data_IF_380572932758
#
_entry.id   IF_380572932758
#
_cell.length_a   1.000
_cell.length_b   1.000
_cell.length_c   1.000
_cell.angle_alpha   90.00
_cell.angle_beta   90.00
_cell.angle_gamma   90.00
#
_symmetry.space_group_name_H-M   'P 1'
#
loop_
_entity.id
_entity.type
_entity.pdbx_description
1 polymer ?
#
# COMPACT_ATOMS: atom_id res chain seq x y z
N UNK A 1 43.68 -13.64 -25.38
CA UNK A 1 42.76 -13.84 -25.98
C UNK A 1 41.86 -12.94 -24.40
N UNK A 2 40.77 -12.37 -25.31
CA UNK A 2 40.39 -10.91 -24.53
C UNK A 2 39.01 -11.61 -23.45
N UNK A 3 39.06 -11.17 -22.29
CA UNK A 3 37.89 -11.61 -21.76
C UNK A 3 36.23 -11.20 -21.92
N UNK A 4 35.97 -12.09 -23.33
CA UNK A 4 34.95 -12.01 -24.14
C UNK A 4 33.86 -13.07 -22.87
N UNK A 5 33.79 -13.45 -21.47
CA UNK A 5 32.51 -14.16 -20.72
C UNK A 5 32.57 -13.21 -20.21
N UNK A 6 31.70 -12.71 -19.40
CA UNK A 6 30.61 -12.12 -18.25
C UNK A 6 30.65 -13.56 -17.18
N UNK A 7 31.38 -13.26 -16.21
CA UNK A 7 31.30 -14.50 -15.15
C UNK A 7 30.23 -14.00 -13.99
N UNK A 8 29.20 -14.36 -13.77
CA UNK A 8 28.46 -14.11 -12.68
C UNK A 8 29.01 -14.33 -11.39
N UNK A 9 28.92 -13.73 -10.41
CA UNK A 9 29.24 -13.86 -8.93
C UNK A 9 28.20 -13.59 -7.99
N UNK A 10 28.13 -14.44 -6.98
CA UNK A 10 27.13 -14.14 -5.95
C UNK A 10 27.27 -13.18 -5.22
N UNK A 11 26.13 -12.14 -4.96
CA UNK A 11 26.16 -10.76 -4.03
C UNK A 11 26.98 -10.62 -2.95
N UNK A 12 26.49 -12.19 -2.53
CA UNK A 12 27.04 -12.95 -1.02
C UNK A 12 28.47 -12.78 -0.60
N UNK A 13 29.22 -12.87 -1.84
CA UNK A 13 30.75 -13.08 -2.35
C UNK A 13 31.65 -11.88 -2.01
N UNK A 14 31.13 -10.90 -2.37
CA UNK A 14 30.88 -9.41 -2.72
C UNK A 14 30.58 -8.51 -2.32
N UNK A 15 29.28 -8.62 -1.04
CA UNK A 15 29.32 -7.61 -0.79
C UNK A 15 29.35 -8.11 1.33
N UNK A 16 29.56 -7.47 2.07
CA UNK A 16 29.38 -7.39 3.80
C UNK A 16 28.33 -7.83 4.45
N UNK A 17 28.14 -8.63 4.67
CA UNK A 17 26.52 -9.18 5.01
C UNK A 17 26.03 -7.82 6.27
N UNK A 18 26.95 -7.25 7.09
CA UNK A 18 26.60 -6.38 8.21
C UNK A 18 25.83 -5.08 6.77
N UNK A 19 26.55 -4.92 6.06
CA UNK A 19 25.54 -3.36 4.84
C UNK A 19 24.69 -4.28 4.16
N UNK A 20 24.57 -5.42 3.85
CA UNK A 20 23.09 -5.99 3.08
C UNK A 20 22.17 -5.94 4.35
N UNK A 21 22.06 -6.31 5.71
CA UNK A 21 21.39 -6.47 6.46
C UNK A 21 20.48 -4.96 7.12
N UNK A 22 21.81 -3.97 7.38
CA UNK A 22 21.34 -2.80 7.81
C UNK A 22 20.59 -2.37 6.43
N UNK A 23 20.91 -2.24 5.12
CA UNK A 23 20.31 -1.77 4.17
C UNK A 23 18.81 -2.56 4.22
N UNK A 24 18.57 -4.03 4.07
CA UNK A 24 17.90 -4.98 4.20
C UNK A 24 16.27 -3.99 5.38
N UNK A 25 17.19 -3.84 6.77
CA UNK A 25 16.44 -3.42 7.62
C UNK A 25 15.59 -2.32 7.19
N UNK A 26 16.10 -0.93 6.49
CA UNK A 26 15.96 0.56 6.33
C UNK A 26 14.55 -0.38 5.34
N UNK A 27 14.87 -0.81 4.27
CA UNK A 27 14.08 -1.25 3.26
C UNK A 27 12.45 -2.27 3.98
N UNK A 28 12.70 -3.15 4.86
CA UNK A 28 11.68 -3.59 5.71
C UNK A 28 11.19 -2.43 6.62
N UNK A 29 11.28 -1.56 6.91
CA UNK A 29 11.17 -0.04 8.10
C UNK A 29 10.35 0.24 7.08
N UNK A 30 11.41 0.61 5.72
CA UNK A 30 10.14 1.26 4.68
C UNK A 30 8.77 1.06 4.13
N UNK A 31 8.51 -0.43 3.63
CA UNK A 31 8.02 -1.57 3.52
C UNK A 31 6.65 -1.30 3.77
N UNK A 32 7.16 -1.49 5.71
CA UNK A 32 5.78 -2.11 6.45
C UNK A 32 5.41 -0.80 6.58
N UNK A 33 5.50 0.46 6.39
CA UNK A 33 4.90 1.99 6.76
C UNK A 33 3.76 2.37 4.98
N UNK A 34 4.90 1.90 3.80
CA UNK A 34 4.13 1.68 2.38
C UNK A 34 3.70 0.96 2.02
N UNK A 35 2.29 0.90 2.53
CA UNK A 35 0.98 -0.08 2.55
C UNK A 35 0.27 0.11 1.17
N UNK A 36 0.35 1.57 0.75
CA UNK A 36 -0.33 2.57 -0.15
C UNK A 36 0.59 3.73 -1.24
N UNK A 37 -0.07 3.55 -2.15
CA UNK A 37 0.92 4.46 -2.50
C UNK A 37 0.26 5.89 -2.28
N UNK A 38 -0.10 6.51 -1.51
CA UNK A 38 -0.21 7.40 -0.83
C UNK A 38 0.72 7.20 0.47
N UNK A 39 0.79 6.40 1.17
CA UNK A 39 1.87 6.08 2.34
C UNK A 39 3.02 6.08 1.78
N UNK A 40 3.85 5.36 0.34
CA UNK A 40 4.69 5.02 0.05
C UNK A 40 5.46 6.39 -0.23
N UNK A 41 4.27 7.27 -0.78
CA UNK A 41 4.45 9.07 -1.03
C UNK A 41 5.09 9.50 0.33
N UNK A 42 4.25 9.47 1.37
CA UNK A 42 4.70 10.03 3.11
C UNK A 42 6.29 9.82 3.48
N UNK A 43 5.94 8.20 3.59
CA UNK A 43 7.32 8.06 3.45
C UNK A 43 8.51 8.12 3.04
N UNK A 44 8.43 8.26 1.79
CA UNK A 44 9.47 8.96 0.19
C UNK A 44 9.97 10.33 1.19
N UNK A 45 8.69 10.99 1.23
CA UNK A 45 8.97 12.17 1.45
C UNK A 45 9.56 12.53 3.05
N UNK A 46 9.18 12.11 3.86
CA UNK A 46 9.98 11.89 4.65
C UNK A 46 11.87 11.32 4.97
N UNK A 47 12.09 10.68 3.95
CA UNK A 47 13.37 10.36 3.81
C UNK A 47 13.76 11.50 2.82
N UNK A 48 13.30 12.28 2.29
CA UNK A 48 13.96 13.06 1.11
C UNK A 48 14.21 14.50 2.09
N UNK A 49 12.97 14.64 3.12
CA UNK A 49 13.34 16.10 3.84
C UNK A 49 14.67 15.59 4.78
N UNK A 50 14.80 14.79 5.41
CA UNK A 50 15.74 14.07 6.12
C UNK A 50 17.24 14.14 5.34
N UNK A 51 17.29 14.31 4.38
CA UNK A 51 18.31 13.98 2.88
C UNK A 51 18.67 15.46 2.54
N UNK A 52 17.80 16.62 3.07
CA UNK A 52 17.63 17.82 3.16
C UNK A 52 17.20 18.24 1.57
N UNK A 53 16.04 17.87 0.70
CA UNK A 53 15.42 17.91 -0.17
C UNK A 53 14.39 18.96 0.03
N UNK A 54 13.89 19.72 -0.10
CA UNK A 54 12.56 20.80 -0.59
C UNK A 54 11.36 20.27 -1.73
N UNK A 55 10.44 20.63 -0.81
CA UNK A 55 9.31 20.55 -2.12
C UNK A 55 9.61 21.80 -3.08
N UNK A 56 9.12 21.72 -4.53
CA UNK A 56 9.29 22.77 -5.54
C UNK A 56 8.40 24.27 -4.90
N UNK A 57 7.07 23.33 -3.88
CA UNK A 57 6.36 24.78 -3.34
C UNK A 57 7.24 25.76 -2.84
N UNK A 58 8.46 25.02 -2.28
CA UNK A 58 8.98 26.38 -1.45
C UNK A 58 9.85 27.28 -2.26
N UNK A 59 10.02 27.02 -3.65
CA UNK A 59 10.97 27.82 -4.11
C UNK A 59 9.90 28.31 -5.10
N UNK A 60 8.67 28.52 -5.41
CA UNK A 60 7.48 29.10 -6.07
C UNK A 60 7.12 30.53 -5.24
N UNK A 61 7.25 29.61 -3.53
CA UNK A 61 6.90 30.57 -2.51
C UNK A 61 7.86 31.88 -1.97
N UNK A 62 9.56 31.37 -2.41
CA UNK A 62 10.31 32.10 -1.71
C UNK A 62 10.86 32.99 -3.13
N UNK A 63 9.74 32.99 -4.21
CA UNK A 63 10.60 33.18 -5.43
C UNK A 63 11.67 33.22 -5.93
N UNK A 64 12.28 32.37 -5.19
CA UNK A 64 13.84 31.73 -5.68
C UNK A 64 14.16 30.80 -6.88
N UNK A 65 15.20 31.23 -7.52
CA UNK A 65 15.31 30.24 -8.54
C UNK A 65 15.78 28.85 -8.22
N UNK A 66 15.71 27.75 -8.56
CA UNK A 66 16.45 26.67 -8.61
C UNK A 66 17.76 26.77 -8.96
N UNK A 67 18.75 26.54 -7.87
CA UNK A 67 20.07 26.53 -8.62
C UNK A 67 21.07 24.72 -8.76
N UNK A 68 22.24 24.93 -9.24
CA UNK A 68 22.91 23.59 -8.92
C UNK A 68 23.37 23.41 -7.76
N UNK A 69 23.11 22.46 -6.70
CA UNK A 69 23.21 21.50 -5.74
C UNK A 69 21.88 21.81 -5.27
N UNK A 70 20.76 22.33 -5.53
CA UNK A 70 19.78 22.18 -4.98
C UNK A 70 19.19 20.97 -5.27
N UNK A 71 18.51 20.43 -4.15
CA UNK A 71 17.27 19.00 -3.71
C UNK A 71 16.15 19.74 -3.54
N UNK A 72 15.60 19.38 -4.77
CA UNK A 72 13.80 19.45 -4.88
C UNK A 72 12.92 18.17 -5.29
N UNK A 73 11.88 18.45 -4.72
CA UNK A 73 11.16 17.30 -5.04
C UNK A 73 9.34 17.93 -4.67
N UNK A 74 8.51 17.44 -5.82
CA UNK A 74 7.23 17.65 -5.95
C UNK A 74 6.19 16.22 -5.53
N UNK A 75 5.42 16.31 -4.61
CA UNK A 75 4.53 15.46 -4.77
C UNK A 75 2.96 15.91 -5.61
N UNK A 76 2.41 14.84 -6.49
CA UNK A 76 1.26 15.27 -7.43
C UNK A 76 -0.15 14.34 -6.35
N UNK A 77 -0.97 14.99 -5.85
CA UNK A 77 -1.97 14.30 -5.51
C UNK A 77 -2.00 13.51 -4.33
N UNK A 78 -0.85 13.29 -4.00
CA UNK A 78 -0.51 12.49 -2.82
C UNK A 78 -0.05 11.14 -3.38
N UNK A 79 -0.10 11.46 -4.47
CA UNK A 79 0.05 9.70 -4.96
C UNK A 79 1.40 9.42 -5.96
N UNK A 80 1.66 10.43 -6.25
CA UNK A 80 3.33 10.23 -7.31
C UNK A 80 4.08 11.32 -6.37
N UNK A 81 5.64 11.19 -6.48
CA UNK A 81 6.38 11.74 -5.99
C UNK A 81 7.78 11.86 -7.67
N UNK A 82 8.18 12.74 -7.77
CA UNK A 82 9.45 13.42 -8.19
C UNK A 82 10.46 14.00 -7.42
N UNK A 83 11.75 13.54 -7.63
CA UNK A 83 12.92 14.00 -6.85
C UNK A 83 13.96 14.59 -7.57
N UNK A 84 14.72 15.49 -7.27
CA UNK A 84 15.70 15.94 -8.58
C UNK A 84 17.04 16.52 -7.28
N UNK A 85 18.21 15.64 -7.78
CA UNK A 85 19.59 16.19 -7.39
C UNK A 85 20.07 17.28 -8.54
N UNK A 86 20.02 18.87 -8.65
CA UNK A 86 20.42 19.62 -9.47
C UNK A 86 22.13 19.39 -9.79
N UNK A 87 22.45 18.91 -10.76
CA UNK A 87 23.72 18.96 -10.88
C UNK A 87 24.19 19.95 -12.00
N UNK A 88 23.91 20.62 -12.66
CA UNK A 88 23.94 21.43 -13.64
C UNK A 88 22.79 22.32 -14.54
N UNK A 89 22.77 22.33 -15.65
CA UNK A 89 21.86 22.71 -16.82
C UNK A 89 21.32 21.78 -17.60
N UNK A 90 20.48 21.83 -16.96
CA UNK A 90 18.92 20.80 -17.30
C UNK A 90 19.24 20.18 -19.02
N UNK A 91 19.24 21.15 -19.95
CA UNK A 91 19.36 21.06 -20.93
C UNK A 91 20.19 20.21 -21.91
N UNK A 92 21.51 20.10 -20.91
CA UNK A 92 22.35 18.56 -20.73
C UNK A 92 21.86 17.50 -20.75
N UNK A 93 20.29 17.34 -20.33
CA UNK A 93 20.21 16.29 -20.32
C UNK A 93 20.14 15.95 -18.56
N UNK A 94 19.46 14.62 -18.36
CA UNK A 94 19.00 14.39 -16.72
C UNK A 94 19.25 12.64 -16.72
N UNK A 95 19.98 11.89 -15.95
CA UNK A 95 20.03 10.59 -15.58
C UNK A 95 18.77 10.24 -14.42
N UNK A 96 18.01 9.59 -14.99
CA UNK A 96 16.70 9.13 -14.54
C UNK A 96 16.35 7.62 -14.16
N UNK A 97 16.16 6.81 -12.79
CA UNK A 97 15.19 6.39 -12.59
C UNK A 97 13.74 6.47 -12.02
N UNK A 98 12.87 5.49 -12.48
CA UNK A 98 11.65 5.79 -12.63
C UNK A 98 11.03 4.42 -11.79
N UNK A 99 10.23 4.31 -11.17
CA UNK A 99 8.97 3.02 -10.33
C UNK A 99 8.49 3.45 -10.33
N UNK A 100 7.40 2.53 -10.53
CA UNK A 100 5.82 2.35 -9.88
C UNK A 100 5.74 2.52 -8.28
N UNK A 101 5.14 3.06 -7.73
CA UNK A 101 4.50 2.84 -6.22
C UNK A 101 2.99 2.26 -5.65
N UNK A 102 2.08 1.88 -6.44
CA UNK A 102 1.22 1.42 -6.78
C UNK A 102 1.29 0.12 -7.07
N UNK A 103 0.37 -1.02 -6.06
CA UNK A 103 0.61 -2.48 -6.04
C UNK A 103 -0.99 -2.87 -5.89
N UNK A 104 -1.04 -3.95 -6.73
CA UNK A 104 -2.13 -5.23 -7.29
C UNK A 104 -2.77 -5.25 -5.42
N UNK A 105 -4.32 -4.91 -5.61
CA UNK A 105 -5.07 -4.58 -4.36
C UNK A 105 -6.78 -4.86 -4.44
N UNK A 106 -7.32 -4.26 -3.31
CA UNK A 106 -9.06 -4.67 -3.44
C UNK A 106 -9.25 -3.29 -2.81
N UNK A 107 -10.05 -2.36 -4.16
CA UNK A 107 -10.66 -0.95 -3.63
C UNK A 107 -12.05 -1.33 -2.95
N UNK A 108 -12.36 -0.68 -2.03
CA UNK A 108 -13.71 -0.25 -1.60
C UNK A 108 -14.85 -0.06 -2.48
N UNK A 109 -15.94 -0.48 -3.30
CA UNK A 109 -17.23 -0.12 -4.28
C UNK A 109 -17.42 1.44 -3.81
N UNK A 110 -17.69 2.39 -4.10
CA UNK A 110 -18.27 3.47 -3.57
C UNK A 110 -19.12 3.32 -2.66
N UNK A 111 -20.10 2.15 -2.84
CA UNK A 111 -21.24 1.83 -1.71
C UNK A 111 -20.67 0.54 -1.15
N UNK A 112 -19.83 0.38 -0.80
CA UNK A 112 -18.92 -0.92 0.01
C UNK A 112 -19.95 -1.64 0.83
N UNK A 113 -20.68 -1.05 2.17
CA UNK A 113 -20.89 -1.58 3.31
C UNK A 113 -23.09 -2.44 2.37
N UNK A 114 -22.23 -3.46 2.79
CA UNK A 114 -24.00 -4.43 2.96
C UNK A 114 -24.08 -5.24 3.67
N UNK A 115 -25.32 -5.35 4.21
CA UNK A 115 -25.68 -6.28 5.35
C UNK A 115 -26.29 -7.86 4.01
N UNK A 116 -25.75 -9.41 4.81
CA UNK A 116 -26.57 -10.32 3.84
C UNK A 116 -26.16 -11.26 4.90
N UNK A 117 -27.70 -12.34 5.00
CA UNK A 117 -27.61 -13.40 6.27
C UNK A 117 -27.31 -12.84 7.62
N UNK A 118 -27.27 -11.81 8.05
CA UNK A 118 -27.17 -11.49 9.63
C UNK A 118 -25.36 -11.34 9.36
N UNK A 119 -24.81 -10.87 8.63
CA UNK A 119 -23.55 -10.41 8.21
C UNK A 119 -23.44 -9.02 7.53
N UNK A 120 -22.42 -8.28 8.09
CA UNK A 120 -22.03 -6.96 7.00
C UNK A 120 -20.73 -7.43 6.10
N UNK A 121 -20.76 -6.99 5.26
CA UNK A 121 -19.97 -7.29 3.98
C UNK A 121 -19.21 -5.96 3.21
N UNK A 122 -17.96 -5.78 3.16
CA UNK A 122 -17.48 -4.51 2.69
C UNK A 122 -17.17 -5.53 0.69
N UNK A 123 -17.91 -4.91 -0.07
CA UNK A 123 -17.88 -4.84 -1.29
C UNK A 123 -16.35 -4.58 -1.91
N UNK A 124 -15.82 -5.28 -2.94
CA UNK A 124 -14.44 -4.72 -3.36
C UNK A 124 -14.79 -4.70 -4.73
N UNK A 125 -13.70 -3.87 -5.45
CA UNK A 125 -13.31 -4.03 -7.15
C UNK A 125 -11.45 -4.28 -7.16
N UNK A 126 -11.26 -5.25 -7.46
CA UNK A 126 -9.93 -5.70 -7.89
C UNK A 126 -9.06 -4.61 -8.52
N UNK A 127 -8.05 -3.94 -7.72
CA UNK A 127 -7.14 -3.27 -9.10
C UNK A 127 -6.05 -4.06 -9.46
N UNK A 128 -5.44 -3.96 -10.67
CA UNK A 128 -4.20 -4.34 -10.80
C UNK A 128 -4.56 -6.05 -11.66
N UNK A 129 -3.27 -6.76 -11.68
CA UNK A 129 -4.01 -8.21 -12.26
C UNK A 129 -3.46 -9.11 -11.12
N UNK A 130 -4.47 -9.40 -10.07
CA UNK A 130 -4.31 -9.92 -8.86
C UNK A 130 -4.40 -11.52 -9.85
N UNK A 131 -4.26 -12.27 -8.75
CA UNK A 131 -4.70 -13.90 -8.49
C UNK A 131 -5.90 -13.68 -7.54
N UNK A 132 -6.91 -14.08 -8.07
CA UNK A 132 -8.05 -13.45 -7.15
C UNK A 132 -8.07 -14.67 -5.74
N UNK A 133 -7.58 -15.96 -5.96
CA UNK A 133 -7.47 -17.07 -5.30
C UNK A 133 -6.42 -16.78 -4.11
N UNK A 134 -6.04 -15.59 -4.10
CA UNK A 134 -4.45 -15.69 -3.29
C UNK A 134 -5.05 -14.58 -2.45
N UNK A 135 -6.20 -14.16 -2.49
CA UNK A 135 -6.70 -13.24 -1.48
C UNK A 135 -8.06 -13.72 -0.71
N UNK A 136 -8.16 -15.01 -0.37
CA UNK A 136 -8.96 -15.83 -0.02
C UNK A 136 -8.80 -16.16 1.58
N UNK A 137 -9.33 -16.10 2.15
CA UNK A 137 -8.84 -17.07 3.67
C UNK A 137 -7.30 -16.74 4.33
N UNK A 138 -7.49 -15.20 3.96
CA UNK A 138 -5.88 -14.57 4.31
C UNK A 138 -6.37 -13.11 5.05
N UNK A 139 -5.93 -12.73 6.27
CA UNK A 139 -6.16 -11.27 7.25
C UNK A 139 -5.52 -10.25 6.56
N UNK A 140 -6.77 -9.23 6.12
CA UNK A 140 -6.51 -8.09 5.35
C UNK A 140 -6.84 -6.83 6.59
N UNK A 141 -5.89 -6.12 5.89
CA UNK A 141 -5.73 -4.89 6.32
C UNK A 141 -7.06 -3.77 5.65
N UNK A 142 -7.66 -2.30 6.28
CA UNK A 142 -8.51 -1.61 5.84
C UNK A 142 -7.37 -0.49 5.92
N UNK A 143 -7.25 0.16 4.71
CA UNK A 143 -6.00 1.26 4.86
C UNK A 143 -6.69 2.40 3.70
N UNK A 144 -6.37 3.14 3.95
CA UNK A 144 -6.34 4.43 2.85
C UNK A 144 -6.98 5.67 3.87
N UNK A 145 -7.14 7.09 2.60
CA UNK A 145 -7.90 7.85 2.98
C UNK A 145 -9.16 8.63 2.58
N UNK A 146 -9.76 9.04 3.41
CA UNK A 146 -11.12 9.68 3.14
C UNK A 146 -11.32 11.05 2.98
N UNK A 147 -11.45 11.73 2.42
CA UNK A 147 -11.85 13.25 2.08
C UNK A 147 -13.65 13.86 2.69
N UNK A 148 -13.14 14.58 3.60
CA UNK A 148 -14.58 14.71 3.91
C UNK A 148 -15.54 16.07 3.21
N UNK A 149 -16.47 16.15 3.58
CA UNK A 149 -17.35 17.55 2.55
C UNK A 149 -16.16 18.70 2.74
N UNK A 150 -16.08 18.88 3.80
CA UNK A 150 -15.07 19.89 4.35
C UNK A 150 -13.75 20.21 3.99
N UNK A 151 -13.56 19.29 3.38
CA UNK A 151 -11.94 19.24 2.23
C UNK A 151 -10.88 18.55 3.74
N UNK A 152 -11.51 17.92 4.83
CA UNK A 152 -10.27 17.50 5.68
C UNK A 152 -10.16 15.89 5.21
N UNK A 153 -9.16 15.63 5.20
CA UNK A 153 -8.58 14.31 5.39
C UNK A 153 -8.44 13.23 6.72
N UNK A 154 -9.41 12.13 6.62
CA UNK A 154 -9.34 11.10 7.25
C UNK A 154 -8.26 9.81 6.93
N UNK A 155 -7.38 9.52 7.62
CA UNK A 155 -6.63 8.37 7.34
C UNK A 155 -7.17 7.32 8.04
N UNK A 156 -7.38 5.96 7.13
CA UNK A 156 -7.80 5.18 8.22
C UNK A 156 -6.85 3.39 7.96
N UNK A 157 -6.38 3.39 9.15
CA UNK A 157 -5.64 2.23 8.85
C UNK A 157 -6.68 1.16 10.23
N UNK A 158 -6.82 -0.11 9.33
CA UNK A 158 -7.46 -0.95 10.74
C UNK A 158 -6.80 -2.44 10.04
N UNK A 159 -5.82 -3.20 10.84
CA UNK A 159 -5.54 -4.52 10.92
C UNK A 159 -4.18 -4.49 10.97
N UNK A 160 -3.68 -3.48 11.07
CA UNK A 160 -2.15 -3.30 11.29
C UNK A 160 -1.33 -3.32 12.21
N UNK A 161 -2.30 -2.69 13.41
CA UNK A 161 -1.42 -2.50 14.37
C UNK A 161 -1.65 -3.80 15.32
N UNK A 162 -0.82 -4.22 16.32
CA UNK A 162 -0.84 -5.01 17.31
C UNK A 162 -2.30 -5.33 17.81
N UNK A 163 -3.30 -6.16 17.80
CA UNK A 163 -4.53 -6.21 18.28
C UNK A 163 -5.39 -5.66 17.78
N UNK A 164 -5.16 -5.04 16.77
CA UNK A 164 -6.24 -4.30 15.30
C UNK A 164 -7.25 -5.67 15.11
N UNK A 165 -8.76 -5.45 15.36
CA UNK A 165 -9.27 -6.31 14.15
C UNK A 165 -8.56 -6.44 12.57
N UNK A 166 -9.11 -7.69 11.84
CA UNK A 166 -8.64 -8.34 10.29
C UNK A 166 -9.94 -8.16 9.90
N UNK A 167 -9.98 -7.86 8.67
CA UNK A 167 -10.81 -8.38 7.47
C UNK A 167 -10.68 -10.01 7.02
N UNK A 168 -11.35 -11.15 6.53
CA UNK A 168 -11.53 -11.67 5.66
C UNK A 168 -12.33 -12.36 4.56
N UNK A 169 -11.72 -12.56 3.48
CA UNK A 169 -12.68 -12.89 2.37
C UNK A 169 -12.77 -14.70 2.31
N UNK A 170 -13.66 -14.76 2.90
CA UNK A 170 -13.99 -16.58 2.83
C UNK A 170 -14.18 -17.45 2.15
N UNK A 171 -13.54 -18.15 1.72
CA UNK A 171 -13.54 -19.31 0.46
C UNK A 171 -14.59 -20.27 0.70
N UNK A 172 -14.76 -21.05 0.14
CA UNK A 172 -16.08 -22.47 -0.16
C UNK A 172 -15.02 -23.48 0.69
N UNK A 173 -15.29 -24.02 2.20
CA UNK A 173 -14.45 -25.06 2.48
C UNK A 173 -14.75 -26.36 1.42
N UNK A 174 -13.51 -27.27 1.35
CA UNK A 174 -13.11 -28.34 -0.02
C UNK A 174 -14.22 -29.22 0.16
N UNK A 175 -14.61 -29.91 1.35
CA UNK A 175 -15.90 -30.61 1.74
C UNK A 175 -17.15 -30.91 1.08
N UNK A 176 -17.83 -28.89 0.35
CA UNK A 176 -18.41 -28.55 -0.25
C UNK A 176 -18.32 -28.24 -1.58
N UNK A 177 -16.78 -27.74 -2.00
CA UNK A 177 -16.24 -27.14 -3.12
C UNK A 177 -16.23 -28.11 -3.98
N UNK A 178 -16.95 -28.08 -5.21
CA UNK A 178 -16.95 -29.05 -6.29
C UNK A 178 -16.83 -28.16 -7.35
N UNK A 179 -15.77 -26.94 -7.41
CA UNK A 179 -15.73 -25.84 -8.57
C UNK A 179 -14.35 -26.50 -9.42
N UNK A 180 -14.57 -26.71 -10.74
CA UNK A 180 -13.65 -27.29 -11.85
C UNK A 180 -12.99 -26.26 -12.67
N UNK A 181 -12.09 -26.08 -13.30
CA UNK A 181 -11.79 -25.39 -14.56
C UNK A 181 -10.50 -24.26 -13.95
N UNK A 182 -9.81 -23.61 -14.78
CA UNK A 182 -9.51 -22.50 -14.69
C UNK A 182 -9.94 -21.53 -13.55
N UNK A 183 -8.92 -21.38 -12.68
CA UNK A 183 -8.76 -20.51 -11.28
C UNK A 183 -9.06 -19.09 -11.73
N UNK A 184 -8.85 -18.52 -13.53
CA UNK A 184 -9.05 -17.32 -13.46
C UNK A 184 -10.84 -17.02 -13.63
N UNK A 185 -11.46 -18.27 -14.06
CA UNK A 185 -12.83 -18.19 -14.50
C UNK A 185 -13.60 -18.77 -13.19
N UNK A 186 -12.74 -19.59 -12.24
CA UNK A 186 -13.49 -20.15 -10.84
C UNK A 186 -13.50 -18.89 -9.67
N UNK A 187 -12.75 -17.98 -9.71
CA UNK A 187 -13.01 -17.22 -8.66
C UNK A 187 -13.29 -15.79 -9.77
N UNK A 188 -14.24 -15.17 -9.05
CA UNK A 188 -14.80 -14.06 -9.48
C UNK A 188 -14.75 -12.86 -9.08
N UNK A 189 -14.32 -11.62 -9.26
CA UNK A 189 -13.96 -10.33 -8.75
C UNK A 189 -15.35 -9.94 -7.45
N UNK A 190 -16.77 -10.46 -8.21
CA UNK A 190 -17.28 -10.14 -7.62
C UNK A 190 -18.36 -10.37 -6.32
N UNK A 191 -17.16 -11.73 -6.23
CA UNK A 191 -17.18 -12.58 -5.29
C UNK A 191 -16.12 -12.20 -3.81
N UNK A 192 -15.28 -11.39 -4.41
CA UNK A 192 -14.21 -10.76 -3.20
C UNK A 192 -15.07 -9.76 -2.45
N UNK A 193 -16.01 -10.10 -1.61
CA UNK A 193 -15.73 -9.55 -0.69
C UNK A 193 -16.13 -9.75 1.03
N UNK A 194 -15.23 -8.20 1.77
CA UNK A 194 -14.60 -9.00 2.87
C UNK A 194 -15.80 -8.93 4.42
N UNK A 195 -16.00 -9.86 5.05
CA UNK A 195 -16.77 -10.10 6.30
C UNK A 195 -16.19 -8.61 7.49
N UNK A 196 -17.18 -8.24 7.57
CA UNK A 196 -16.37 -6.97 8.24
C UNK A 196 -17.16 -6.78 10.09
N UNK A 197 -18.51 -7.31 9.78
CA UNK A 197 -19.40 -7.47 10.83
C UNK A 197 -20.49 -8.48 11.24
N UNK A 198 -20.37 -9.00 12.27
CA UNK A 198 -21.99 -9.68 12.48
C UNK A 198 -22.63 -9.93 14.23
N UNK A 199 -22.11 -8.92 15.03
CA UNK A 199 -22.53 -8.57 16.03
C UNK A 199 -24.26 -7.52 15.58
N UNK A 200 -25.07 -7.86 15.88
CA UNK A 200 -25.95 -6.93 15.41
C UNK A 200 -26.59 -6.04 16.64
N UNK A 201 -26.78 -4.44 16.52
CA UNK A 201 -27.04 -3.61 16.70
C UNK A 201 -28.44 -3.88 17.64
N UNK A 202 -28.53 -4.08 18.78
CA UNK A 202 -29.79 -3.72 19.38
C UNK A 202 -30.66 -2.45 19.69
N UNK A 203 -31.29 -2.92 18.53
CA UNK A 203 -32.58 -1.70 18.58
C UNK A 203 -33.67 -2.23 17.89
N UNK A 204 -35.38 -1.92 18.47
CA UNK A 204 -36.72 -2.53 17.91
C UNK A 204 -36.65 -1.99 16.55
N UNK A 205 -37.13 -2.99 15.75
CA UNK A 205 -37.63 -2.44 14.44
C UNK A 205 -36.53 -1.67 13.57
N UNK A 206 -35.24 -1.90 13.89
CA UNK A 206 -34.89 -1.61 12.60
C UNK A 206 -34.05 -2.37 11.73
N UNK A 207 -34.04 -2.36 9.91
CA UNK A 207 -33.41 -3.54 9.22
C UNK A 207 -31.60 -2.95 9.22
N UNK A 208 -30.86 -3.81 8.73
CA UNK A 208 -29.69 -3.31 8.85
C UNK A 208 -29.13 -3.36 10.13
N UNK A 209 -29.24 -4.13 10.92
CA UNK A 209 -28.59 -3.72 12.42
C UNK A 209 -27.00 -4.30 12.24
N UNK A 210 -26.61 -5.16 11.47
CA UNK A 210 -25.32 -5.72 11.69
C UNK A 210 -24.21 -4.39 10.88
N UNK A 211 -24.79 -3.97 9.79
CA UNK A 211 -24.54 -2.79 8.80
C UNK A 211 -24.10 -1.70 10.04
N UNK A 212 -25.79 -1.52 10.81
CA UNK A 212 -25.40 -0.54 12.00
C UNK A 212 -24.42 -0.60 12.77
N UNK A 213 -23.98 -1.60 13.03
CA UNK A 213 -22.98 -1.82 13.97
C UNK A 213 -21.79 -1.31 13.37
N UNK A 214 -21.38 -1.96 12.59
CA UNK A 214 -20.08 -2.02 11.51
C UNK A 214 -20.33 0.10 11.25
N UNK A 215 -20.87 0.78 11.06
CA UNK A 215 -20.88 2.51 11.11
C UNK A 215 -20.78 2.86 12.25
N UNK A 216 -21.16 2.58 13.11
CA UNK A 216 -21.36 2.75 14.56
C UNK A 216 -19.58 3.06 15.00
N UNK A 217 -19.35 1.86 14.72
CA UNK A 217 -17.69 1.71 15.14
C UNK A 217 -16.25 2.31 14.32
N UNK A 218 -16.76 2.28 12.74
CA UNK A 218 -16.32 3.79 12.14
C UNK A 218 -16.23 5.24 12.52
N UNK A 219 -17.65 5.46 13.01
CA UNK A 219 -18.27 6.94 13.44
C UNK A 219 -17.25 7.16 14.61
N UNK A 220 -16.86 6.21 15.59
CA UNK A 220 -16.85 6.16 16.92
C UNK A 220 -15.21 6.90 16.68
N UNK A 221 -14.64 5.68 15.98
CA UNK A 221 -12.97 5.78 16.13
C UNK A 221 -12.74 7.11 15.11
N UNK A 222 -13.49 7.19 13.70
CA UNK A 222 -13.14 7.74 12.75
C UNK A 222 -13.58 9.36 12.06
N UNK A 223 -14.91 9.14 12.92
CA UNK A 223 -15.88 10.54 13.13
C UNK A 223 -16.34 10.46 11.81
N UNK A 224 -16.62 9.03 10.91
CA UNK A 224 -17.03 9.11 9.73
C UNK A 224 -18.57 8.76 9.52
N UNK A 225 -19.22 9.24 8.55
CA UNK A 225 -20.49 8.36 8.63
C UNK A 225 -20.81 7.68 6.65
N UNK A 226 -21.59 6.96 6.35
CA UNK A 226 -21.55 6.21 5.20
C UNK A 226 -21.42 7.28 4.24
N UNK A 227 -21.99 7.91 4.30
CA UNK A 227 -21.77 8.97 2.76
C UNK A 227 -20.21 9.07 2.80
N UNK A 228 -19.43 9.16 3.61
CA UNK A 228 -17.85 9.18 3.47
C UNK A 228 -17.07 8.67 3.18
N UNK A 229 -17.85 7.45 2.71
CA UNK A 229 -17.35 6.33 2.43
C UNK A 229 -17.18 6.09 0.26
N UNK A 230 -17.97 6.99 -0.06
CA UNK A 230 -18.41 7.37 -1.39
C UNK A 230 -17.41 8.39 -1.88
N UNK A 231 -16.66 8.56 -1.35
CA UNK A 231 -15.13 10.08 -1.72
C UNK A 231 -13.90 9.24 -1.29
N UNK A 232 -13.96 7.79 -0.61
CA UNK A 232 -12.80 7.31 -0.36
C UNK A 232 -11.89 6.70 -0.89
N UNK A 233 -11.09 6.80 -1.10
CA UNK A 233 -9.98 6.02 -1.48
C UNK A 233 -9.24 4.67 -0.32
N UNK A 234 -9.85 4.20 0.01
CA UNK A 234 -10.13 2.85 0.64
C UNK A 234 -9.65 1.42 0.19
N UNK A 235 -9.09 0.44 0.67
CA UNK A 235 -8.21 -0.44 -0.20
C UNK A 235 -8.05 -1.65 0.82
N UNK A 236 -8.09 -2.70 0.82
CA UNK A 236 -8.09 -3.89 1.69
C UNK A 236 -6.32 -4.20 1.37
N UNK A 237 -5.87 -4.43 2.12
CA UNK A 237 -4.32 -5.15 1.73
C UNK A 237 -3.87 -6.24 2.65
N UNK A 238 -3.03 -7.08 2.29
CA UNK A 238 -2.82 -7.92 3.24
C UNK A 238 -2.13 -7.63 4.33
N UNK A 239 -3.07 -8.03 5.61
CA UNK A 239 -2.72 -7.89 7.00
C UNK A 239 -1.37 -8.73 7.19
N UNK A 240 -0.28 -8.87 6.55
CA UNK A 240 1.19 -9.95 6.71
C UNK A 240 2.22 -9.28 7.15
N UNK A 241 2.68 -8.52 8.43
CA UNK A 241 4.30 -8.30 8.26
C UNK A 241 5.19 -8.38 7.19
N UNK A 242 5.90 -7.71 6.84
CA UNK A 242 7.22 -7.64 6.75
C UNK A 242 8.07 -8.55 7.34
N UNK A 243 8.89 -9.96 6.86
CA UNK A 243 9.27 -10.87 7.29
C UNK A 243 11.08 -11.45 6.42
N UNK A 244 11.79 -11.75 7.27
CA UNK A 244 12.84 -12.60 6.68
C UNK A 244 12.18 -13.67 6.39
N UNK A 245 12.54 -14.53 5.16
CA UNK A 245 12.53 -15.87 4.78
C UNK A 245 13.76 -16.57 4.52
N UNK A 246 13.75 -17.99 5.49
CA UNK A 246 14.45 -18.87 4.42
C UNK A 246 15.29 -19.07 6.14
N UNK A 247 15.47 -20.36 6.59
CA UNK A 247 16.49 -20.88 7.26
C UNK A 247 17.54 -19.64 7.43
N UNK A 248 18.14 -19.59 6.65
CA UNK A 248 19.71 -18.57 6.53
C UNK A 248 19.57 -17.02 6.39
N UNK A 249 17.95 -16.49 6.24
CA UNK A 249 17.33 -15.00 6.41
C UNK A 249 17.66 -14.43 5.21
N UNK A 250 17.68 -15.26 4.22
CA UNK A 250 18.60 -14.09 2.97
C UNK A 250 17.50 -13.68 2.29
N UNK A 251 16.27 -14.08 2.34
CA UNK A 251 14.94 -13.35 1.16
C UNK A 251 14.28 -12.79 2.19
N UNK A 252 13.64 -11.10 1.65
CA UNK A 252 12.85 -10.65 2.49
C UNK A 252 11.26 -10.62 1.86
N UNK A 253 10.27 -11.32 2.43
CA UNK A 253 8.66 -11.70 2.49
C UNK A 253 7.92 -10.08 3.18
N UNK A 254 7.19 -9.83 2.08
CA UNK A 254 6.46 -8.12 2.22
C UNK A 254 5.28 -8.25 1.13
N UNK A 255 4.32 -7.47 1.09
CA UNK A 255 3.28 -7.29 0.38
C UNK A 255 3.66 -5.54 -0.33
N UNK A 256 3.44 -5.63 -1.32
CA UNK A 256 4.10 -4.73 -2.57
C UNK A 256 5.05 -4.40 -2.75
N UNK A 257 5.91 -5.42 -3.06
CA UNK A 257 7.61 -5.25 -3.44
C UNK A 257 7.21 -5.14 -4.50
N UNK A 258 6.81 -5.50 -5.55
CA UNK A 258 6.58 -4.95 -6.70
C UNK A 258 5.36 -3.08 -6.94
N UNK A 259 6.34 -2.38 -7.23
CA UNK A 259 7.41 -1.82 -7.15
C UNK A 259 8.16 -1.25 -6.19
N UNK A 260 7.70 -1.31 -5.14
CA UNK A 260 8.29 -0.44 -4.26
C UNK A 260 9.54 -0.73 -3.91
N UNK A 261 10.53 -1.96 -3.97
CA UNK A 261 11.38 -2.50 -4.52
C UNK A 261 12.58 -0.98 -4.80
N UNK A 262 11.91 -1.32 -5.91
CA UNK A 262 12.84 -0.43 -6.76
C UNK A 262 12.42 1.25 -6.93
N UNK A 263 11.11 1.53 -6.01
CA UNK A 263 11.26 2.97 -5.58
C UNK A 263 12.11 3.35 -4.54
N UNK A 264 12.23 2.02 -3.62
CA UNK A 264 12.88 2.30 -2.42
C UNK A 264 14.14 2.95 -2.67
N UNK A 265 15.19 1.76 -3.74
CA UNK A 265 16.22 1.83 -3.95
C UNK A 265 16.93 2.99 -4.63
N UNK A 266 15.74 3.38 -5.69
CA UNK A 266 15.93 4.74 -6.55
C UNK A 266 15.99 6.01 -5.82
N UNK A 267 15.33 5.97 -4.85
CA UNK A 267 15.02 6.86 -3.72
C UNK A 267 16.28 7.23 -2.73
N UNK A 268 16.85 5.98 -2.50
CA UNK A 268 18.02 6.10 -1.34
C UNK A 268 19.71 5.93 -2.21
N UNK A 269 19.57 5.60 -3.58
CA UNK A 269 20.39 5.79 -4.75
C UNK A 269 20.65 7.34 -4.76
N UNK A 270 19.33 7.81 -4.94
CA UNK A 270 19.26 9.72 -5.46
C UNK A 270 19.65 10.15 -4.09
N UNK A 271 19.69 9.90 -2.75
CA UNK A 271 19.74 10.63 -1.15
C UNK A 271 21.40 10.60 -1.18
N UNK A 272 21.90 9.70 -1.68
CA UNK A 272 23.50 9.22 -1.83
C UNK A 272 24.04 10.56 -2.40
#
# INVERSE_FOLDING_TARGET
MENLSFKTTSVWEKRDINTIDSYSRGYLDYITKSLTERLAVEETVELLKKAGFRPLEYYETAKENIKTGDKVYLVKSGKALLAFKIAGNFRKGLNMVAAHIDSPRLDLKPKPLKEKSGLAFLKTHYYGGIKKYQWLNIPLALVGTVVLENGDKVNINIGNAPGDPVFVISDLLPHLDNRKGDFREVFKGKDLNALAASIPYKADDQKDTVKYTFLKSIHEKYGLKEEDLFSADLQLVPAIQPREIGIDRSMLGAYGHDDRICAYTAITALID
#
